data_IF_851190442226
#
_entry.id   IF_851190442226
#
_cell.length_a   1.000
_cell.length_b   1.000
_cell.length_c   1.000
_cell.angle_alpha   90.00
_cell.angle_beta   90.00
_cell.angle_gamma   90.00
#
_symmetry.space_group_name_H-M   'P 1'
#
loop_
_entity.id
_entity.type
_entity.pdbx_description
1 polymer ?
#
# COMPACT_ATOMS: atom_id res chain seq x y z
N UNK A 1 27.32 -4.69 -8.51
CA UNK A 1 26.28 -4.52 -7.22
C UNK A 1 25.97 -2.85 -7.75
N UNK A 2 27.07 -1.91 -7.55
CA UNK A 2 26.77 -0.79 -8.02
C UNK A 2 25.46 -0.32 -9.00
N UNK A 3 26.11 -1.32 -10.12
CA UNK A 3 25.17 -1.21 -11.94
C UNK A 3 23.70 -1.74 -11.68
N UNK A 4 23.42 -2.67 -10.84
CA UNK A 4 22.46 -3.65 -10.83
C UNK A 4 21.20 -2.72 -9.64
N UNK A 5 22.10 -1.74 -8.28
CA UNK A 5 21.30 -1.35 -7.67
C UNK A 5 20.84 0.38 -8.96
N UNK A 6 21.47 0.75 -9.84
CA UNK A 6 21.35 1.57 -10.62
C UNK A 6 19.97 0.96 -11.59
N UNK A 7 19.92 -0.35 -12.08
CA UNK A 7 19.00 -0.60 -12.66
C UNK A 7 17.71 -0.74 -12.50
N UNK A 8 17.61 -1.18 -10.84
CA UNK A 8 16.38 -1.29 -10.11
C UNK A 8 15.87 0.12 -9.83
N UNK A 9 17.05 1.22 -9.52
CA UNK A 9 16.38 2.75 -9.28
C UNK A 9 15.93 3.18 -10.40
N UNK A 10 16.35 2.91 -11.61
CA UNK A 10 15.84 3.40 -13.15
C UNK A 10 14.72 2.70 -13.24
N UNK A 11 14.19 1.40 -12.76
CA UNK A 11 13.01 0.87 -13.11
C UNK A 11 11.91 1.44 -12.12
N UNK A 12 12.36 1.96 -10.77
CA UNK A 12 11.37 2.56 -10.14
C UNK A 12 11.06 3.51 -10.41
N UNK A 13 12.23 4.37 -11.14
CA UNK A 13 11.50 5.84 -11.14
C UNK A 13 10.87 5.97 -12.47
N UNK A 14 11.10 4.73 -13.84
CA UNK A 14 10.13 4.26 -15.21
C UNK A 14 8.99 4.38 -14.41
N UNK A 15 8.87 2.89 -13.34
CA UNK A 15 7.46 3.06 -12.76
C UNK A 15 6.50 4.28 -12.25
N UNK A 16 7.51 4.95 -11.76
CA UNK A 16 6.82 6.43 -10.78
C UNK A 16 6.26 7.27 -11.97
N UNK A 17 7.23 7.33 -12.97
CA UNK A 17 6.88 8.32 -13.95
C UNK A 17 5.33 7.84 -14.46
N UNK A 18 5.29 6.41 -15.32
CA UNK A 18 4.60 5.76 -15.43
C UNK A 18 3.00 5.83 -14.77
N UNK A 19 2.87 5.34 -13.58
CA UNK A 19 2.17 5.78 -12.20
C UNK A 19 1.45 7.46 -12.66
N UNK A 20 2.55 8.24 -12.06
CA UNK A 20 2.62 9.52 -12.33
C UNK A 20 1.50 10.08 -13.97
N UNK A 21 1.81 9.60 -15.18
CA UNK A 21 1.18 9.93 -16.42
C UNK A 21 -0.19 9.38 -16.19
N UNK A 22 -0.08 7.89 -15.77
CA UNK A 22 -1.53 7.27 -16.02
C UNK A 22 -2.45 8.26 -14.55
N UNK A 23 -2.10 8.45 -13.80
CA UNK A 23 -3.19 8.70 -12.59
C UNK A 23 -3.22 10.43 -12.33
N UNK A 24 -1.70 11.24 -12.52
CA UNK A 24 -2.02 12.42 -12.56
C UNK A 24 -2.90 13.16 -13.76
N UNK A 25 -3.28 12.40 -14.50
CA UNK A 25 -3.88 13.44 -15.68
C UNK A 25 -5.82 13.30 -15.02
N UNK A 26 -6.32 12.94 -14.08
CA UNK A 26 -7.48 12.97 -13.96
C UNK A 26 -7.88 14.50 -12.74
N UNK A 27 -6.95 15.12 -12.47
CA UNK A 27 -7.73 16.02 -11.65
C UNK A 27 -7.95 17.47 -12.37
N UNK A 28 -8.07 17.61 -13.47
CA UNK A 28 -8.13 18.48 -14.23
C UNK A 28 -8.98 18.62 -15.42
N UNK A 29 -10.71 18.52 -14.88
CA UNK A 29 -11.68 18.66 -15.72
C UNK A 29 -12.45 18.66 -15.43
N UNK A 30 -13.19 19.32 -14.62
CA UNK A 30 -14.87 19.28 -14.20
C UNK A 30 -15.15 21.28 -14.20
N UNK A 31 -16.06 21.28 -15.24
CA UNK A 31 -17.10 22.54 -15.61
C UNK A 31 -17.05 23.24 -14.52
N UNK A 32 -16.88 24.92 -14.55
CA UNK A 32 -17.32 26.13 -15.71
C UNK A 32 -18.84 25.71 -15.41
N UNK A 33 -19.98 26.50 -14.41
CA UNK A 33 -21.18 26.60 -14.64
C UNK A 33 -21.67 27.80 -13.12
N UNK A 34 -21.75 29.21 -14.36
CA UNK A 34 -22.43 30.16 -13.38
C UNK A 34 -23.67 30.17 -12.42
N UNK A 35 -24.03 31.16 -11.66
CA UNK A 35 -25.23 31.83 -11.03
C UNK A 35 -25.15 31.78 -9.32
N UNK A 36 -24.79 32.74 -8.98
CA UNK A 36 -25.45 33.78 -9.00
C UNK A 36 -26.74 34.48 -8.21
N UNK A 37 -26.56 34.30 -6.84
CA UNK A 37 -27.73 34.94 -5.92
C UNK A 37 -27.63 34.93 -4.53
N UNK A 38 -27.55 35.88 -3.49
CA UNK A 38 -28.03 36.43 -3.17
C UNK A 38 -28.51 35.72 -1.82
N UNK A 39 -28.44 35.74 -0.23
CA UNK A 39 -29.12 36.31 0.52
C UNK A 39 -29.12 35.43 1.57
N UNK A 40 -28.90 36.60 2.92
CA UNK A 40 -29.45 36.96 3.97
C UNK A 40 -29.05 35.56 5.34
N UNK A 41 -29.13 36.06 6.47
CA UNK A 41 -29.35 35.78 8.16
C UNK A 41 -28.11 34.90 8.46
N UNK A 42 -27.58 35.26 9.71
CA UNK A 42 -27.50 35.59 10.60
C UNK A 42 -27.92 34.60 11.57
N UNK A 43 -26.91 34.04 12.59
CA UNK A 43 -27.32 34.36 14.26
C UNK A 43 -25.91 33.62 14.60
N UNK A 44 -25.42 34.90 16.30
CA UNK A 44 -25.01 34.05 17.22
C UNK A 44 -23.69 33.89 17.13
N UNK A 45 -23.10 34.96 17.90
CA UNK A 45 -22.00 35.04 18.93
C UNK A 45 -22.20 33.98 20.27
N UNK A 46 -21.67 33.99 21.36
CA UNK A 46 -20.16 35.15 21.56
C UNK A 46 -18.99 35.05 22.13
N UNK A 47 -18.36 35.97 22.66
CA UNK A 47 -17.20 36.34 23.16
C UNK A 47 -16.74 35.63 24.85
N UNK A 48 -15.48 35.53 24.95
CA UNK A 48 -14.82 36.39 25.79
C UNK A 48 -13.57 37.46 25.55
N UNK A 49 -13.70 38.25 26.15
CA UNK A 49 -12.21 39.24 25.89
C UNK A 49 -11.57 38.90 27.04
N UNK A 50 -10.13 39.15 27.27
CA UNK A 50 -9.13 40.05 28.11
C UNK A 50 -8.21 40.92 27.20
N UNK A 51 -8.14 42.32 27.21
CA UNK A 51 -7.26 43.26 27.69
C UNK A 51 -6.14 42.88 28.45
N UNK A 52 -5.39 43.82 27.81
CA UNK A 52 -4.62 45.12 27.17
C UNK A 52 -3.28 45.50 27.34
N UNK A 53 -2.72 46.68 26.78
CA UNK A 53 -1.89 46.92 26.45
C UNK A 53 -0.26 47.01 27.11
N UNK A 54 0.23 47.06 25.97
CA UNK A 54 1.29 48.25 26.02
C UNK A 54 2.07 48.54 24.44
N UNK A 55 1.78 49.66 23.82
CA UNK A 55 2.60 50.81 23.16
C UNK A 55 3.70 49.89 22.74
N UNK A 56 3.97 50.05 21.12
CA UNK A 56 4.60 50.78 20.04
C UNK A 56 5.65 51.99 20.77
N UNK A 57 7.00 52.30 20.58
CA UNK A 57 6.99 52.99 19.14
C UNK A 57 8.16 52.49 18.42
N UNK A 58 8.20 52.72 16.81
CA UNK A 58 9.44 52.78 16.09
C UNK A 58 10.28 53.91 16.33
N UNK A 59 11.57 53.83 16.68
CA UNK A 59 12.85 54.25 16.29
C UNK A 59 13.72 53.58 14.97
N UNK A 60 13.81 54.61 13.72
CA UNK A 60 14.78 54.10 13.36
C UNK A 60 16.17 55.23 13.54
N UNK A 61 17.44 54.52 13.56
CA UNK A 61 18.48 55.11 13.25
C UNK A 61 19.87 54.04 13.02
N UNK A 62 19.91 53.82 11.90
CA UNK A 62 21.52 53.14 11.16
C UNK A 62 22.97 53.62 12.01
N UNK A 63 23.36 52.65 11.78
CA UNK A 63 24.55 52.65 11.97
C UNK A 63 26.02 53.04 12.52
N UNK A 64 26.90 52.11 13.63
CA UNK A 64 28.32 52.24 13.58
C UNK A 64 28.91 50.98 13.47
N UNK A 65 29.64 50.51 13.02
CA UNK A 65 31.06 49.74 12.87
C UNK A 65 30.77 49.05 14.33
N UNK A 66 30.83 47.69 13.63
CA UNK A 66 31.91 46.38 13.89
C UNK A 66 33.28 46.87 14.72
N UNK A 67 33.54 46.62 16.21
CA UNK A 67 35.18 46.11 16.97
C UNK A 67 34.99 44.29 16.29
N UNK A 68 35.48 44.28 15.11
CA UNK A 68 36.13 42.79 15.35
C UNK A 68 38.04 42.56 15.94
N UNK A 69 37.26 41.94 17.25
CA UNK A 69 38.00 41.25 17.83
C UNK A 69 39.01 39.91 17.34
N UNK A 70 40.34 40.56 16.96
CA UNK A 70 41.04 39.22 16.06
C UNK A 70 41.79 38.54 16.82
N UNK A 71 40.51 37.05 16.64
CA UNK A 71 41.13 36.27 17.64
C UNK A 71 42.70 35.54 16.50
N UNK A 72 43.25 35.36 17.26
CA UNK A 72 44.65 34.86 16.54
C UNK A 72 44.37 33.70 15.53
N UNK A 73 44.63 33.35 14.68
CA UNK A 73 44.31 32.45 13.32
C UNK A 73 44.49 31.12 13.16
N UNK A 74 45.85 31.35 13.95
CA UNK A 74 46.78 29.82 14.49
C UNK A 74 45.62 29.07 15.56
N UNK A 75 44.92 29.30 16.14
CA UNK A 75 44.56 29.34 17.34
C UNK A 75 42.56 28.69 16.90
N UNK A 76 42.34 29.27 15.46
CA UNK A 76 41.12 29.07 15.04
C UNK A 76 41.44 27.67 13.93
N UNK A 77 42.71 27.70 13.30
CA UNK A 77 42.99 26.57 12.31
C UNK A 77 42.88 25.18 13.28
N UNK A 78 43.65 25.33 14.44
CA UNK A 78 44.11 24.13 15.57
C UNK A 78 42.32 23.62 16.28
N UNK A 79 41.62 24.57 16.32
CA UNK A 79 39.74 24.36 16.82
C UNK A 79 39.05 23.43 15.61
N UNK A 80 39.51 24.29 14.02
CA UNK A 80 38.88 23.49 13.43
C UNK A 80 39.35 22.53 12.54
N UNK A 81 40.45 21.66 13.21
CA UNK A 81 41.63 20.46 13.25
C UNK A 81 41.29 19.10 14.21
N UNK A 82 40.77 19.71 15.06
CA UNK A 82 40.31 19.27 16.21
C UNK A 82 38.78 18.73 16.03
N UNK A 83 38.21 19.61 15.53
CA UNK A 83 36.58 19.33 15.41
C UNK A 83 36.39 18.21 14.16
N UNK A 84 37.32 18.47 13.40
CA UNK A 84 37.34 17.48 12.18
C UNK A 84 37.48 16.20 12.22
N UNK A 85 38.59 15.85 13.46
CA UNK A 85 39.09 14.50 14.06
C UNK A 85 38.16 14.17 14.86
N UNK A 86 37.47 14.96 15.82
CA UNK A 86 36.37 14.15 16.79
C UNK A 86 34.71 14.15 16.03
N UNK A 87 34.92 14.82 14.68
CA UNK A 87 33.53 14.52 13.34
C UNK A 87 34.00 12.90 13.35
N UNK A 88 35.24 13.19 12.51
CA UNK A 88 35.53 11.32 12.09
C UNK A 88 35.44 10.69 12.94
N UNK A 89 36.34 10.85 13.91
CA UNK A 89 35.72 9.46 15.21
C UNK A 89 34.78 9.21 15.65
N UNK A 90 33.59 9.92 15.58
CA UNK A 90 31.97 9.50 15.93
C UNK A 90 31.77 9.08 15.06
N UNK A 91 31.75 8.95 13.47
CA UNK A 91 31.97 8.78 12.00
C UNK A 91 31.97 7.31 11.91
N UNK A 92 33.35 6.82 12.51
CA UNK A 92 33.57 5.64 12.73
C UNK A 92 33.16 4.94 13.48
N UNK A 93 33.22 5.68 14.94
CA UNK A 93 32.08 4.41 16.02
C UNK A 93 30.63 4.44 15.42
N UNK A 94 30.30 5.15 14.97
CA UNK A 94 28.86 4.80 14.51
C UNK A 94 28.37 3.77 13.54
N UNK A 95 29.57 4.11 12.50
CA UNK A 95 29.49 2.97 11.52
C UNK A 95 29.82 1.21 12.11
N UNK A 96 31.24 1.98 12.89
CA UNK A 96 31.47 0.28 13.47
C UNK A 96 30.05 -0.40 14.87
N UNK A 97 29.51 0.70 15.02
CA UNK A 97 28.45 0.06 15.99
C UNK A 97 27.03 -0.39 15.16
N UNK A 98 27.15 0.50 14.12
CA UNK A 98 25.78 -0.24 12.82
C UNK A 98 26.20 -1.27 12.08
N UNK A 99 27.29 -2.01 11.91
CA UNK A 99 28.28 -3.14 11.61
C UNK A 99 28.01 -3.99 12.51
N UNK A 100 28.29 -3.90 13.80
CA UNK A 100 27.62 -4.89 14.70
C UNK A 100 26.56 -5.01 15.06
N UNK A 101 25.55 -4.50 14.97
CA UNK A 101 24.25 -3.93 14.90
C UNK A 101 23.47 -5.25 13.43
N UNK A 102 23.92 -4.97 12.35
CA UNK A 102 23.61 -5.78 11.34
C UNK A 102 24.44 -7.14 11.29
N UNK A 103 25.91 -7.30 12.04
CA UNK A 103 25.94 -8.55 11.95
C UNK A 103 25.57 -9.09 13.23
N UNK A 104 25.10 -8.73 14.51
CA UNK A 104 24.30 -9.36 14.89
C UNK A 104 23.08 -10.03 15.02
N UNK A 105 22.42 -8.69 13.79
CA UNK A 105 21.30 -9.36 13.11
C UNK A 105 20.95 -10.40 12.42
N UNK A 106 22.23 -10.79 11.61
CA UNK A 106 22.64 -11.77 10.99
C UNK A 106 22.94 -12.69 11.61
N UNK A 107 23.64 -12.53 12.39
CA UNK A 107 24.04 -14.08 13.49
C UNK A 107 22.62 -14.19 14.02
N UNK A 108 21.94 -13.54 14.67
CA UNK A 108 20.04 -14.09 15.33
C UNK A 108 19.91 -14.21 13.94
N UNK A 109 19.70 -14.22 12.89
CA UNK A 109 18.89 -14.52 11.78
C UNK A 109 19.07 -16.10 11.13
N UNK A 110 20.90 -15.92 11.03
CA UNK A 110 21.60 -16.98 11.00
C UNK A 110 21.30 -18.37 12.09
N UNK A 111 21.20 -17.82 12.95
CA UNK A 111 21.11 -19.12 14.20
C UNK A 111 19.93 -19.30 14.08
N UNK A 112 18.73 -18.60 13.77
CA UNK A 112 17.29 -18.85 14.06
C UNK A 112 17.61 -19.49 12.56
N UNK A 113 17.72 -19.81 11.30
CA UNK A 113 17.88 -20.66 10.19
C UNK A 113 19.12 -21.52 10.65
N UNK A 114 19.63 -21.85 11.27
CA UNK A 114 20.64 -23.27 11.14
C UNK A 114 20.21 -23.82 12.27
N UNK A 115 19.30 -23.34 13.32
CA UNK A 115 18.17 -23.78 14.13
C UNK A 115 16.83 -24.21 13.58
N UNK A 116 16.60 -23.70 12.59
CA UNK A 116 15.27 -24.69 11.37
C UNK A 116 15.64 -25.27 10.54
N UNK A 117 17.23 -25.80 10.45
CA UNK A 117 17.22 -26.97 9.13
C UNK A 117 17.56 -28.54 9.81
N UNK A 118 17.65 -28.19 11.35
CA UNK A 118 17.48 -29.42 11.84
C UNK A 118 16.03 -29.94 11.87
N UNK A 119 15.80 -30.66 10.42
CA UNK A 119 15.23 -31.87 10.49
C UNK A 119 13.77 -32.13 11.48
N UNK A 120 13.15 -30.82 10.97
CA UNK A 120 11.71 -31.21 11.73
C UNK A 120 10.66 -32.20 10.84
N UNK A 121 11.10 -33.19 11.61
CA UNK A 121 10.12 -34.89 11.18
C UNK A 121 8.74 -34.61 11.14
N UNK A 122 7.94 -34.28 10.03
CA UNK A 122 6.43 -33.99 9.97
C UNK A 122 5.38 -34.79 11.00
N UNK A 123 4.92 -33.81 11.54
CA UNK A 123 3.59 -33.96 11.87
C UNK A 123 3.34 -33.07 11.21
N UNK A 124 2.42 -33.83 10.27
CA UNK A 124 1.79 -33.29 8.98
C UNK A 124 0.18 -32.12 9.93
N UNK A 125 -0.01 -32.28 11.29
CA UNK A 125 -0.76 -31.47 11.35
C UNK A 125 -0.45 -30.20 12.09
N UNK A 126 1.15 -29.71 12.48
CA UNK A 126 1.89 -28.98 13.20
C UNK A 126 1.56 -27.17 12.40
N UNK A 127 0.41 -26.40 12.86
CA UNK A 127 0.90 -25.39 12.76
C UNK A 127 1.99 -24.68 12.53
N UNK A 128 3.31 -24.40 13.45
CA UNK A 128 4.70 -23.70 13.46
C UNK A 128 5.20 -24.71 12.50
N UNK A 129 5.01 -25.85 12.18
CA UNK A 129 6.27 -26.57 10.73
C UNK A 129 5.83 -25.72 9.38
N UNK A 130 4.38 -25.59 9.29
CA UNK A 130 4.21 -24.94 8.11
C UNK A 130 4.69 -23.63 7.84
N UNK A 131 4.15 -22.91 9.21
CA UNK A 131 4.80 -21.38 9.15
C UNK A 131 6.15 -21.42 8.98
N UNK A 132 7.04 -21.91 9.38
CA UNK A 132 8.28 -21.91 9.43
C UNK A 132 8.88 -22.17 8.50
N UNK A 133 8.24 -23.46 7.49
CA UNK A 133 8.75 -23.96 6.51
C UNK A 133 8.44 -22.81 5.39
N UNK A 134 7.12 -22.05 5.21
CA UNK A 134 6.27 -20.82 4.45
C UNK A 134 7.91 -19.81 4.51
N UNK A 135 7.94 -19.11 5.62
CA UNK A 135 8.57 -18.55 5.68
C UNK A 135 10.62 -18.91 5.06
N UNK A 136 11.07 -19.88 5.52
CA UNK A 136 11.85 -20.01 4.77
C UNK A 136 12.27 -20.42 3.32
N UNK A 137 10.99 -20.95 2.91
CA UNK A 137 10.78 -20.90 1.21
C UNK A 137 10.38 -19.32 0.72
N UNK A 138 9.88 -18.54 1.18
CA UNK A 138 9.78 -16.85 0.90
C UNK A 138 11.20 -16.62 0.88
N UNK A 139 12.11 -17.01 1.64
CA UNK A 139 13.54 -16.48 2.20
C UNK A 139 14.54 -16.93 1.23
N UNK A 140 13.86 -18.17 0.69
CA UNK A 140 14.48 -18.67 -0.77
C UNK A 140 13.93 -18.02 -2.52
N UNK A 141 13.17 -17.36 -2.05
CA UNK A 141 12.85 -16.65 -2.97
C UNK A 141 11.39 -17.39 -4.04
N UNK A 142 11.25 -19.13 -3.50
CA UNK A 142 10.28 -19.61 -4.07
C UNK A 142 8.81 -19.42 -2.95
N UNK A 143 8.38 -18.49 -3.94
CA UNK A 143 6.96 -17.81 -3.32
C UNK A 143 5.94 -18.47 -3.54
N UNK A 144 5.84 -19.19 -4.56
CA UNK A 144 4.28 -20.23 -4.86
C UNK A 144 4.60 -21.22 -3.91
N UNK A 145 5.35 -21.72 -3.75
CA UNK A 145 5.77 -22.95 -2.40
C UNK A 145 5.39 -22.38 -0.97
N UNK A 146 6.36 -20.76 -0.67
CA UNK A 146 5.82 -20.56 0.31
C UNK A 146 4.54 -20.03 0.85
N UNK A 147 4.31 -19.34 -0.16
CA UNK A 147 2.33 -19.19 -0.08
C UNK A 147 1.40 -20.51 0.03
N UNK A 148 1.79 -21.63 -0.38
CA UNK A 148 1.08 -22.92 -0.70
C UNK A 148 1.60 -23.72 1.19
N UNK A 149 2.63 -23.53 1.82
CA UNK A 149 2.69 -23.82 3.06
C UNK A 149 2.07 -22.52 3.96
N UNK A 150 2.18 -21.42 3.86
CA UNK A 150 1.59 -20.62 4.82
C UNK A 150 -0.11 -20.91 4.87
N UNK A 151 -0.70 -20.82 3.40
CA UNK A 151 -2.03 -21.46 3.33
C UNK A 151 -2.10 -22.47 4.12
N UNK A 152 -1.74 -23.80 3.96
CA UNK A 152 -1.90 -24.81 5.53
C UNK A 152 -1.45 -24.23 6.57
N UNK A 153 -0.44 -23.20 6.89
CA UNK A 153 -0.41 -23.19 8.04
C UNK A 153 -1.70 -22.54 8.85
N UNK A 154 -2.52 -21.61 8.14
CA UNK A 154 -3.28 -20.65 8.67
C UNK A 154 -4.72 -21.44 8.32
N UNK A 155 -5.03 -22.67 7.82
CA UNK A 155 -5.92 -23.39 7.51
C UNK A 155 -5.84 -24.21 8.67
N UNK A 156 -5.01 -24.96 9.37
CA UNK A 156 -4.90 -25.57 10.69
C UNK A 156 -4.65 -24.57 11.88
N UNK A 157 -4.42 -23.43 11.68
CA UNK A 157 -4.45 -22.66 13.00
C UNK A 157 -5.67 -22.21 13.05
N UNK A 158 -6.19 -22.20 11.97
CA UNK A 158 -8.17 -21.79 12.28
C UNK A 158 -8.85 -22.66 13.15
N UNK A 159 -8.77 -24.09 12.56
CA UNK A 159 -9.19 -25.51 13.08
C UNK A 159 -8.93 -25.25 14.86
N UNK A 160 -7.80 -24.95 15.02
CA UNK A 160 -7.36 -25.51 16.16
C UNK A 160 -7.77 -24.22 17.51
N UNK A 161 -7.26 -22.89 16.95
CA UNK A 161 -7.34 -21.33 17.68
C UNK A 161 -7.66 -20.20 17.12
N UNK A 162 -8.91 -19.92 16.51
CA UNK A 162 -9.12 -18.75 15.86
C UNK A 162 -8.96 -17.24 16.17
N UNK A 163 -8.59 -17.56 17.41
CA UNK A 163 -7.92 -15.89 18.11
C UNK A 163 -6.53 -16.10 18.50
N UNK A 164 -5.80 -17.03 17.89
CA UNK A 164 -4.62 -17.38 18.25
C UNK A 164 -3.80 -16.16 17.46
N UNK A 165 -2.51 -15.50 18.59
CA UNK A 165 -1.96 -14.47 17.78
C UNK A 165 -1.21 -15.20 16.55
N UNK A 166 -0.67 -16.29 16.63
CA UNK A 166 -0.22 -16.66 15.40
C UNK A 166 -0.82 -17.24 14.46
N UNK A 167 -2.09 -17.23 14.16
CA UNK A 167 -3.42 -17.15 13.08
C UNK A 167 -3.04 -15.82 12.47
N UNK A 168 -2.99 -14.51 13.31
CA UNK A 168 -3.13 -13.55 12.75
C UNK A 168 -1.39 -13.20 11.99
N UNK A 169 -0.32 -13.88 12.59
CA UNK A 169 0.82 -13.35 12.27
C UNK A 169 1.32 -13.77 10.64
N UNK A 170 0.43 -15.39 10.51
CA UNK A 170 0.43 -16.40 9.52
C UNK A 170 -0.45 -15.26 8.58
N UNK A 171 -1.17 -14.96 8.59
CA UNK A 171 -1.85 -14.37 7.64
C UNK A 171 -1.47 -13.00 7.35
N UNK A 172 -0.84 -12.09 8.46
CA UNK A 172 -0.12 -11.10 7.84
C UNK A 172 1.29 -11.41 6.74
N UNK A 173 1.71 -12.52 7.31
CA UNK A 173 3.25 -12.86 5.99
C UNK A 173 2.75 -13.18 4.88
N UNK A 174 1.56 -14.02 4.87
CA UNK A 174 0.78 -14.47 3.39
C UNK A 174 -0.12 -13.56 2.67
N UNK A 175 -0.46 -12.64 3.43
CA UNK A 175 -0.74 -11.50 2.59
C UNK A 175 0.20 -10.58 2.30
N UNK A 176 0.88 -10.19 3.40
CA UNK A 176 1.99 -10.08 2.54
C UNK A 176 2.93 -10.36 1.37
N UNK A 177 2.84 -11.73 1.23
CA UNK A 177 3.63 -12.38 0.35
C UNK A 177 2.86 -12.53 -1.21
N UNK A 178 1.32 -12.63 -1.01
CA UNK A 178 0.53 -12.51 -2.18
C UNK A 178 0.15 -10.86 -2.71
N UNK A 179 0.55 -10.08 -2.38
CA UNK A 179 0.62 -8.69 -2.63
C UNK A 179 1.86 -8.55 -3.10
N UNK A 180 3.09 -8.64 -2.66
CA UNK A 180 4.40 -8.95 -3.50
C UNK A 180 4.47 -9.34 -4.78
N UNK A 181 3.43 -10.76 -4.79
CA UNK A 181 3.55 -11.65 -6.18
C UNK A 181 2.70 -10.79 -6.98
N UNK A 182 1.46 -10.28 -6.58
CA UNK A 182 0.86 -9.37 -7.19
C UNK A 182 1.59 -7.98 -7.72
N UNK A 183 1.94 -7.11 -6.75
CA UNK A 183 2.63 -6.12 -7.50
C UNK A 183 3.89 -6.50 -8.06
N UNK A 184 4.18 -7.46 -8.86
CA UNK A 184 5.64 -7.85 -9.58
C UNK A 184 4.61 -8.02 -10.37
N UNK A 185 3.40 -9.14 -10.80
CA UNK A 185 2.80 -9.59 -12.06
C UNK A 185 2.06 -8.13 -12.76
N UNK A 186 1.73 -7.29 -11.72
CA UNK A 186 0.81 -6.51 -12.28
C UNK A 186 1.82 -5.13 -12.76
N UNK A 187 3.07 -5.07 -12.32
CA UNK A 187 4.16 -4.54 -12.98
C UNK A 187 4.15 -4.72 -14.00
N UNK A 188 4.53 -5.87 -14.34
CA UNK A 188 4.89 -5.96 -15.69
C UNK A 188 3.77 -6.46 -16.87
N UNK A 189 2.85 -6.93 -16.64
CA UNK A 189 1.48 -6.11 -16.95
C UNK A 189 0.89 -4.92 -17.65
N UNK A 190 1.31 -3.73 -16.65
CA UNK A 190 0.99 -2.60 -16.85
C UNK A 190 2.03 -2.25 -18.18
N UNK A 191 3.43 -2.55 -18.21
CA UNK A 191 4.32 -2.61 -18.93
C UNK A 191 3.95 -2.87 -20.37
N UNK A 192 2.97 -4.19 -20.35
CA UNK A 192 2.96 -4.93 -21.52
C UNK A 192 1.68 -4.38 -22.38
N UNK A 193 0.57 -3.73 -21.19
CA UNK A 193 -0.46 -3.07 -21.78
C UNK A 193 -0.15 -1.67 -22.08
N UNK A 194 0.54 -0.67 -21.91
CA UNK A 194 1.16 0.70 -22.25
C UNK A 194 2.12 0.35 -22.98
N UNK A 195 2.95 -0.37 -23.48
CA UNK A 195 3.83 -0.94 -24.63
C UNK A 195 2.68 -0.97 -25.84
N UNK A 196 1.98 -1.89 -25.71
CA UNK A 196 0.54 -2.22 -26.60
C UNK A 196 0.10 -1.04 -27.24
N UNK A 197 -0.53 -0.38 -25.66
CA UNK A 197 -1.32 1.47 -26.80
C UNK A 197 -0.68 1.75 -27.00
N UNK A 198 0.95 2.53 -26.77
CA UNK A 198 1.32 3.35 -27.45
C UNK A 198 1.65 3.22 -29.27
N UNK A 199 1.89 1.66 -28.94
CA UNK A 199 2.03 0.96 -30.74
C UNK A 199 0.67 0.85 -31.01
N UNK A 200 -0.57 0.23 -30.67
CA UNK A 200 -1.56 0.57 -31.43
C UNK A 200 -1.46 2.16 -31.74
N UNK A 201 -1.62 2.54 -30.83
CA UNK A 201 -2.07 4.47 -31.44
C UNK A 201 -1.26 4.70 -32.56
N UNK A 202 -0.37 4.76 -32.45
CA UNK A 202 1.11 5.05 -33.79
C UNK A 202 0.37 4.89 -34.80
N UNK A 203 -0.05 3.30 -34.99
CA UNK A 203 -0.80 2.51 -36.09
C UNK A 203 -1.54 3.20 -36.47
N UNK A 204 -2.66 3.44 -35.59
CA UNK A 204 -3.76 4.45 -36.36
C UNK A 204 -3.87 5.79 -36.35
N UNK A 205 -2.64 6.42 -36.00
CA UNK A 205 -2.18 7.73 -36.11
C UNK A 205 -1.48 7.95 -37.82
N UNK A 206 -1.03 6.67 -37.87
CA UNK A 206 0.23 6.62 -39.58
C UNK A 206 -1.09 6.10 -40.34
N UNK A 207 -1.96 5.39 -40.15
CA UNK A 207 -3.15 4.67 -41.02
C UNK A 207 -3.61 5.96 -41.59
N UNK A 208 -4.52 6.71 -40.49
CA UNK A 208 -5.08 8.09 -40.63
C UNK A 208 -4.47 9.07 -41.53
N UNK A 209 -2.98 9.34 -41.50
CA UNK A 209 -2.13 10.17 -41.89
C UNK A 209 -2.24 9.64 -43.93
N UNK A 210 -1.92 8.19 -43.53
CA UNK A 210 -1.99 7.81 -45.54
C UNK A 210 -3.43 8.20 -45.72
N UNK A 211 -4.76 7.82 -45.32
CA UNK A 211 -5.93 7.60 -45.52
C UNK A 211 -5.96 9.34 -46.29
N UNK A 212 -5.79 9.91 -45.22
CA UNK A 212 -6.19 11.58 -45.53
C UNK A 212 -5.20 11.82 -46.51
N UNK A 213 -3.82 11.48 -47.26
CA UNK A 213 -3.12 11.52 -48.11
C UNK A 213 -3.79 11.50 -49.40
N UNK A 214 -4.92 10.54 -49.25
CA UNK A 214 -5.81 9.95 -50.98
C UNK A 214 -7.15 10.22 -51.19
N UNK A 215 -7.63 10.93 -49.57
CA UNK A 215 -8.73 11.43 -49.76
C UNK A 215 -9.15 13.07 -49.72
N UNK A 216 -8.89 13.50 -50.54
CA UNK A 216 -8.61 14.90 -51.14
C UNK A 216 -10.40 15.17 -51.51
N UNK A 217 -11.41 15.08 -50.27
CA UNK A 217 -12.73 15.97 -50.30
C UNK A 217 -14.08 15.11 -49.06
N UNK A 218 -13.31 14.00 -48.44
CA UNK A 218 -14.22 13.92 -47.18
C UNK A 218 -13.53 14.16 -45.93
N UNK A 219 -13.26 15.06 -45.73
CA UNK A 219 -12.00 15.49 -44.44
C UNK A 219 -13.12 15.63 -43.21
N UNK A 220 -14.63 15.22 -43.21
CA UNK A 220 -15.15 15.52 -41.49
C UNK A 220 -15.50 14.35 -41.41
N UNK A 221 -15.58 13.39 -42.13
CA UNK A 221 -16.15 11.86 -41.60
C UNK A 221 -15.08 10.67 -41.80
N UNK A 222 -14.11 10.93 -42.65
CA UNK A 222 -12.81 10.26 -42.01
C UNK A 222 -11.99 10.97 -40.34
N UNK A 223 -12.17 12.10 -40.39
CA UNK A 223 -11.87 12.40 -38.49
C UNK A 223 -12.64 12.49 -37.88
N UNK A 224 -13.76 11.89 -38.05
CA UNK A 224 -14.75 11.86 -36.79
C UNK A 224 -14.53 9.90 -36.63
N UNK A 225 -14.22 9.26 -38.10
CA UNK A 225 -14.31 8.05 -37.98
C UNK A 225 -13.07 7.72 -36.88
N UNK A 226 -11.91 8.17 -37.62
CA UNK A 226 -10.77 8.13 -36.60
C UNK A 226 -10.97 8.33 -35.31
N UNK A 227 -11.17 9.68 -34.66
CA UNK A 227 -11.67 10.17 -33.26
C UNK A 227 -12.41 8.68 -32.83
N UNK A 228 -13.67 8.33 -32.99
CA UNK A 228 -13.61 7.39 -32.39
C UNK A 228 -12.82 5.97 -32.35
N UNK A 229 -12.02 5.62 -33.45
CA UNK A 229 -11.55 4.73 -32.93
C UNK A 229 -10.14 4.69 -31.75
N UNK A 230 -9.56 5.74 -31.86
CA UNK A 230 -9.09 6.20 -31.18
C UNK A 230 -9.71 6.30 -29.11
N UNK A 231 -10.93 6.92 -28.90
CA UNK A 231 -11.57 6.95 -27.91
C UNK A 231 -12.01 5.18 -27.85
N UNK A 232 -12.14 4.28 -28.49
CA UNK A 232 -12.59 2.73 -28.08
C UNK A 232 -11.63 2.18 -27.89
N UNK A 233 -10.11 2.90 -28.49
CA UNK A 233 -8.78 1.85 -28.22
C UNK A 233 -8.74 2.40 -26.94
N UNK A 234 -8.80 3.51 -26.34
CA UNK A 234 -8.44 3.93 -24.79
C UNK A 234 -9.86 3.41 -23.95
N UNK A 235 -10.82 2.96 -24.20
CA UNK A 235 -11.63 2.23 -23.48
C UNK A 235 -11.36 0.81 -23.17
N UNK A 236 -10.88 0.21 -24.50
CA UNK A 236 -10.21 -1.03 -24.49
C UNK A 236 -9.25 -1.58 -23.58
N UNK A 237 -8.10 -0.67 -23.74
CA UNK A 237 -6.91 -0.45 -22.35
C UNK A 237 -7.19 -0.40 -21.24
N UNK A 238 -8.18 0.86 -21.00
CA UNK A 238 -8.51 0.86 -19.63
C UNK A 238 -9.49 0.14 -18.91
N UNK A 239 -9.94 -0.55 -19.57
CA UNK A 239 -10.98 -1.96 -19.37
C UNK A 239 -9.83 -2.84 -19.24
N UNK A 240 -8.66 -3.32 -19.80
CA UNK A 240 -7.82 -4.06 -19.37
C UNK A 240 -7.16 -3.69 -18.11
N UNK A 241 -6.90 -2.39 -17.70
CA UNK A 241 -6.11 -1.87 -16.61
C UNK A 241 -6.89 -2.20 -15.37
N UNK A 242 -8.28 -2.17 -14.83
CA UNK A 242 -9.16 -1.89 -14.37
C UNK A 242 -8.98 -2.85 -13.07
N UNK A 243 -8.37 -4.34 -12.80
CA UNK A 243 -7.90 -5.28 -11.97
C UNK A 243 -7.19 -4.44 -11.52
N UNK A 244 -5.97 -4.26 -11.91
CA UNK A 244 -4.80 -3.86 -11.24
C UNK A 244 -4.84 -2.64 -10.60
N UNK A 245 -5.74 -1.80 -10.83
CA UNK A 245 -5.70 -0.48 -10.14
C UNK A 245 -6.70 -0.54 -8.72
N UNK A 246 -5.94 -0.19 -7.69
CA UNK A 246 -6.34 -0.37 -6.23
C UNK A 246 -7.36 0.68 -5.92
N UNK A 247 -8.58 -0.24 -6.32
CA UNK A 247 -10.31 0.45 -5.39
C UNK A 247 -10.86 0.19 -4.19
N UNK A 248 -11.93 0.30 -3.85
CA UNK A 248 -12.22 -0.50 -2.34
C UNK A 248 -12.77 -1.84 -3.05
N UNK A 249 -12.62 -2.34 -1.42
CA UNK A 249 -13.70 -3.68 -1.40
C UNK A 249 -14.66 -3.47 -1.42
N UNK A 250 -15.58 -4.46 -2.32
CA UNK A 250 -17.25 -3.85 -2.22
C UNK A 250 -17.71 -4.48 -0.83
N UNK A 251 -18.33 -3.71 0.20
CA UNK A 251 -19.04 -4.41 1.25
C UNK A 251 -19.71 -5.68 1.86
N UNK A 252 -19.90 -6.00 1.16
CA UNK A 252 -20.46 -7.29 1.17
C UNK A 252 -19.77 -8.11 1.16
N UNK A 253 -17.72 -8.21 0.97
CA UNK A 253 -17.48 -8.93 1.38
C UNK A 253 -16.57 -8.71 2.61
N UNK A 254 -16.66 -7.22 3.08
CA UNK A 254 -16.44 -6.90 4.38
C UNK A 254 -16.60 -7.11 5.78
N UNK A 255 -16.45 -7.58 6.94
CA UNK A 255 -16.91 -7.65 8.18
C UNK A 255 -17.77 -6.57 8.79
N UNK A 256 -19.09 -6.34 9.17
CA UNK A 256 -19.56 -4.89 9.42
C UNK A 256 -19.01 -5.02 10.63
N UNK A 257 -18.02 -5.59 11.66
CA UNK A 257 -17.65 -4.81 13.01
C UNK A 257 -15.92 -4.60 12.58
N UNK A 258 -15.36 -5.20 11.75
CA UNK A 258 -13.83 -4.75 11.27
C UNK A 258 -13.94 -3.84 10.40
N UNK A 259 -15.33 -3.68 9.42
CA UNK A 259 -14.96 -2.51 7.91
C UNK A 259 -13.81 -3.64 7.00
N UNK A 260 -13.50 -4.83 7.34
CA UNK A 260 -12.30 -5.12 6.53
C UNK A 260 -12.96 -6.49 6.00
N UNK A 261 -12.04 -6.71 4.85
CA UNK A 261 -12.82 -8.01 4.00
C UNK A 261 -12.51 -9.65 4.67
N UNK A 262 -13.47 -10.08 4.84
CA UNK A 262 -13.54 -11.32 5.64
C UNK A 262 -12.40 -12.34 5.11
N UNK A 263 -11.72 -13.10 6.76
CA UNK A 263 -10.65 -13.41 6.52
C UNK A 263 -11.29 -15.31 7.12
N UNK A 264 -12.10 -15.14 7.83
CA UNK A 264 -12.75 -16.53 8.74
C UNK A 264 -14.37 -16.00 9.02
N UNK A 265 -15.20 -16.11 7.55
CA UNK A 265 -16.53 -15.85 7.79
C UNK A 265 -17.51 -16.77 8.40
N UNK A 266 -18.07 -16.16 9.39
CA UNK A 266 -19.45 -17.29 10.14
C UNK A 266 -20.75 -16.46 9.72
N UNK A 267 -22.09 -17.07 9.45
CA UNK A 267 -22.89 -16.93 9.69
C UNK A 267 -23.95 -17.04 10.87
N UNK A 268 -24.86 -15.71 10.98
CA UNK A 268 -26.05 -16.26 12.13
C UNK A 268 -27.16 -16.37 11.48
N UNK A 269 -28.25 -16.55 12.82
CA UNK A 269 -29.33 -17.11 11.90
C UNK A 269 -30.02 -16.19 11.49
N UNK A 270 -29.81 -14.86 12.05
CA UNK A 270 -30.60 -13.85 11.56
C UNK A 270 -30.21 -13.35 9.62
N UNK A 271 -28.92 -13.84 9.30
CA UNK A 271 -28.57 -14.01 8.42
C UNK A 271 -27.08 -12.57 7.80
N UNK A 272 -26.82 -12.27 9.45
CA UNK A 272 -25.53 -11.36 9.08
C UNK A 272 -24.28 -12.55 9.25
N UNK A 273 -23.40 -11.94 8.45
CA UNK A 273 -22.01 -12.59 8.45
C UNK A 273 -21.14 -11.74 9.00
N UNK A 274 -20.33 -12.36 9.98
CA UNK A 274 -19.02 -12.20 10.95
C UNK A 274 -17.52 -12.36 10.34
N UNK A 275 -16.50 -11.77 10.67
CA UNK A 275 -15.37 -12.18 11.22
C UNK A 275 -15.04 -13.10 12.01
N UNK A 276 -14.80 -14.45 12.23
CA UNK A 276 -15.30 -15.39 13.56
C UNK A 276 -14.53 -15.08 14.68
N UNK A 277 -13.34 -14.49 14.45
CA UNK A 277 -12.65 -14.47 16.05
C UNK A 277 -13.35 -13.10 16.79
N UNK A 278 -13.83 -12.34 15.75
CA UNK A 278 -14.66 -10.57 16.51
C UNK A 278 -15.55 -11.09 17.23
N UNK A 279 -16.48 -11.68 16.34
CA UNK A 279 -17.82 -12.29 16.80
C UNK A 279 -17.66 -13.58 18.19
N UNK A 280 -17.23 -14.12 17.84
CA UNK A 280 -16.76 -14.74 19.51
C UNK A 280 -16.44 -14.19 20.76
N UNK A 281 -14.98 -13.37 19.98
CA UNK A 281 -14.96 -12.00 21.51
C UNK A 281 -16.39 -11.20 21.54
N UNK A 282 -16.83 -10.58 20.91
CA UNK A 282 -18.31 -9.97 21.18
C UNK A 282 -19.01 -10.89 22.21
N UNK A 283 -19.05 -12.18 22.09
CA UNK A 283 -20.10 -13.22 22.78
C UNK A 283 -19.58 -13.18 23.91
N UNK A 284 -18.35 -13.56 24.19
CA UNK A 284 -17.94 -13.48 25.40
C UNK A 284 -17.44 -12.44 26.18
N UNK A 285 -17.12 -10.99 25.70
CA UNK A 285 -16.74 -9.93 26.53
C UNK A 285 -17.80 -9.19 26.39
N UNK A 286 -18.94 -9.25 25.52
CA UNK A 286 -20.53 -8.37 25.26
C UNK A 286 -21.45 -8.62 26.25
N UNK A 287 -21.72 -9.93 25.79
CA UNK A 287 -23.15 -10.53 25.93
C UNK A 287 -23.32 -11.71 24.44
N UNK A 288 -24.10 -12.52 25.15
CA UNK A 288 -24.50 -13.65 24.08
C UNK A 288 -25.89 -13.29 23.35
N UNK A 289 -25.80 -11.69 22.82
CA UNK A 289 -26.32 -11.13 21.22
C UNK A 289 -25.98 -11.16 20.16
N UNK A 290 -26.75 -10.70 19.25
CA UNK A 290 -26.14 -10.19 17.96
C UNK A 290 -25.69 -8.61 18.13
N UNK A 291 -24.84 -7.95 17.39
CA UNK A 291 -24.26 -6.57 17.66
C UNK A 291 -25.40 -5.94 17.09
N UNK A 292 -25.87 -6.25 15.98
CA UNK A 292 -26.25 -5.55 15.47
C UNK A 292 -28.20 -5.77 15.47
N UNK A 293 -28.77 -7.32 15.17
CA UNK A 293 -30.02 -7.45 15.62
C UNK A 293 -30.36 -7.14 16.88
N UNK A 294 -29.30 -7.57 17.65
CA UNK A 294 -29.63 -7.56 19.21
C UNK A 294 -30.12 -8.99 20.02
N UNK A 295 -30.71 -10.14 18.59
CA UNK A 295 -31.56 -11.16 18.92
C UNK A 295 -30.48 -11.89 20.11
N UNK A 296 -30.92 -12.68 20.62
CA UNK A 296 -30.09 -13.99 21.51
C UNK A 296 -29.13 -14.74 20.89
N UNK A 297 -27.95 -14.80 20.66
CA UNK A 297 -26.98 -15.59 20.15
C UNK A 297 -26.26 -16.31 20.35
N UNK A 298 -25.77 -17.36 20.44
CA UNK A 298 -25.21 -18.52 21.28
C UNK A 298 -23.76 -18.80 20.37
N UNK A 299 -22.69 -18.87 20.26
CA UNK A 299 -21.54 -19.24 19.75
C UNK A 299 -21.79 -20.67 18.89
N UNK A 300 -22.29 -21.49 19.80
CA UNK A 300 -22.70 -23.24 18.83
C UNK A 300 -24.08 -22.79 17.45
N UNK A 301 -24.52 -21.64 17.28
CA UNK A 301 -24.98 -21.08 16.28
C UNK A 301 -24.90 -20.79 15.03
N UNK A 302 -23.48 -20.48 14.79
CA UNK A 302 -22.44 -19.81 14.17
C UNK A 302 -22.10 -21.24 13.21
N UNK A 303 -21.89 -20.27 12.12
CA UNK A 303 -22.28 -21.55 10.77
C UNK A 303 -21.11 -21.17 9.73
N UNK A 304 -19.86 -21.58 9.40
CA UNK A 304 -19.17 -21.15 8.22
C UNK A 304 -19.82 -20.74 6.97
N UNK A 305 -19.84 -19.44 6.48
CA UNK A 305 -20.14 -18.88 6.00
C UNK A 305 -19.38 -18.70 4.41
N UNK A 306 -18.82 -20.74 3.47
CA UNK A 306 -17.99 -21.14 2.73
C UNK A 306 -18.29 -20.22 1.38
N UNK A 307 -19.98 -19.69 1.20
CA UNK A 307 -20.08 -18.91 -0.23
C UNK A 307 -19.12 -17.90 0.03
N UNK A 308 -19.45 -16.76 1.34
CA UNK A 308 -18.68 -15.34 1.16
C UNK A 308 -17.52 -15.98 1.38
N UNK A 309 -16.75 -17.17 1.57
CA UNK A 309 -15.51 -17.46 1.82
C UNK A 309 -14.82 -17.58 0.38
N UNK A 310 -15.57 -18.02 -0.42
CA UNK A 310 -15.22 -18.15 -2.19
C UNK A 310 -15.45 -17.55 -3.12
N UNK A 311 -16.41 -16.31 -2.61
CA UNK A 311 -16.27 -14.93 -2.85
C UNK A 311 -15.50 -14.32 -2.71
N UNK A 312 -14.89 -14.23 -1.64
CA UNK A 312 -13.33 -13.45 -0.86
C UNK A 312 -12.31 -13.94 -1.48
N UNK A 313 -11.93 -15.23 -1.69
CA UNK A 313 -11.04 -15.88 -2.35
C UNK A 313 -11.20 -15.55 -3.83
N UNK A 314 -12.29 -15.46 -4.99
CA UNK A 314 -12.52 -15.42 -5.99
C UNK A 314 -12.06 -13.60 -6.49
N UNK A 315 -12.30 -12.92 -5.50
CA UNK A 315 -12.08 -11.69 -5.16
C UNK A 315 -10.52 -11.12 -5.21
N UNK A 316 -10.36 -11.48 -4.42
CA UNK A 316 -8.53 -11.93 -3.59
C UNK A 316 -7.89 -12.21 -5.35
N UNK A 317 -8.24 -13.26 -6.26
CA UNK A 317 -7.41 -13.66 -6.88
C UNK A 317 -7.49 -12.99 -7.96
N UNK A 318 -8.87 -12.37 -8.47
CA UNK A 318 -8.74 -10.98 -9.50
C UNK A 318 -7.68 -9.72 -9.02
N UNK A 319 -8.21 -9.19 -7.85
CA UNK A 319 -7.58 -8.30 -6.77
C UNK A 319 -6.80 -8.47 -6.28
N UNK A 320 -5.85 -8.60 -6.36
CA UNK A 320 -4.38 -8.85 -5.39
C UNK A 320 -4.02 -7.59 -4.88
N UNK A 321 -4.26 -6.52 -5.59
CA UNK A 321 -3.84 -5.42 -4.31
C UNK A 321 -4.56 -5.51 -2.77
N UNK A 322 -5.67 -6.14 -2.98
CA UNK A 322 -6.45 -6.06 -1.58
C UNK A 322 -6.15 -7.14 -0.62
N UNK A 323 -4.97 -7.43 -0.71
CA UNK A 323 -3.78 -8.03 0.53
C UNK A 323 -3.32 -7.02 0.88
N UNK A 324 -3.04 -5.88 0.69
CA UNK A 324 -2.13 -4.77 1.54
C UNK A 324 -2.46 -4.95 2.27
N UNK A 325 -1.52 -4.92 3.75
CA UNK A 325 -2.01 -4.46 5.15
C UNK A 325 -1.59 -3.13 5.25
N UNK A 326 -2.32 -2.36 6.20
CA UNK A 326 -2.01 -0.93 6.45
C UNK A 326 -0.53 -1.14 7.95
#
# INVERSE_FOLDING_TARGET
MAEWRRGILEKRHQIAMALRVAYGGVMAASHGGHGGIAGWADSSQPYPSFSSSAARPAAVSSATNDGVSVGNAHDNRRRRSLARRQQTSRRRTRETDERRTRETGERRMTHATVTRDRRMTHDDGSVLAHYMLGLALLQRQESAKGIKELEKALDLGRGANPKGYMVEEIWQELAKAKYLEWERSSSKRSWELQSLKEACESALKEKHFLDYSQMEGFVDDATTSHSEQLEALERVFNTAAEADIPTEVPDYLCCRITLDIFHDPVITPSGLTYERAVILEHLQKVGKFDPITREPLDPSQLVPNLAIKEAVEAFLDKHGWAYKID
#
